data_IF_885398579712
#
_entry.id   IF_885398579712
#
_cell.length_a   1.000
_cell.length_b   1.000
_cell.length_c   1.000
_cell.angle_alpha   90.00
_cell.angle_beta   90.00
_cell.angle_gamma   90.00
#
_symmetry.space_group_name_H-M   'P 1'
#
loop_
_entity.id
_entity.type
_entity.pdbx_description
1 polymer ?
#
# COMPACT_ATOMS: atom_id res chain seq x y z
N UNK A 1 8.65 -22.12 23.61
CA UNK A 1 9.54 -20.72 23.49
C UNK A 1 7.95 -19.86 22.79
N UNK A 2 7.23 -18.76 23.58
CA UNK A 2 6.77 -18.29 22.93
C UNK A 2 6.94 -17.07 21.66
N UNK A 3 6.55 -17.64 20.75
CA UNK A 3 6.69 -16.41 19.43
C UNK A 3 6.38 -15.67 19.88
N UNK A 4 7.21 -14.53 19.71
CA UNK A 4 6.98 -12.92 19.97
C UNK A 4 5.65 -12.83 18.62
N UNK A 5 3.95 -12.77 18.91
CA UNK A 5 3.41 -12.02 17.84
C UNK A 5 3.67 -10.58 18.24
N UNK A 6 4.56 -10.09 17.26
CA UNK A 6 4.78 -8.37 17.24
C UNK A 6 4.09 -8.01 16.06
N UNK A 7 2.55 -7.77 16.88
CA UNK A 7 1.22 -7.29 16.45
C UNK A 7 1.57 -6.18 16.04
N UNK A 8 1.72 -6.05 14.77
CA UNK A 8 1.63 -4.76 13.93
C UNK A 8 0.02 -4.97 13.83
N UNK A 9 -0.56 -4.91 14.53
CA UNK A 9 -1.85 -4.19 14.12
C UNK A 9 -1.85 -2.30 13.78
N UNK A 10 -1.87 -2.38 12.52
CA UNK A 10 -1.38 -0.96 11.88
C UNK A 10 -3.45 -0.61 11.79
N UNK A 11 -4.25 -0.36 13.06
CA UNK A 11 -4.65 0.67 13.36
C UNK A 11 -4.20 1.80 13.04
N UNK A 12 -3.61 2.29 11.98
CA UNK A 12 -3.91 3.87 11.19
C UNK A 12 -5.46 4.37 10.95
N UNK A 13 -6.23 4.03 11.91
CA UNK A 13 -7.46 5.09 11.58
C UNK A 13 -7.61 6.60 11.22
N UNK A 14 -7.44 6.65 10.06
CA UNK A 14 -7.27 8.36 9.69
C UNK A 14 -8.46 8.29 9.42
N UNK A 15 -9.80 8.99 10.18
CA UNK A 15 -10.57 9.94 9.66
C UNK A 15 -10.68 11.18 8.80
N UNK A 16 -10.04 10.89 7.57
CA UNK A 16 -10.19 12.40 6.44
C UNK A 16 -11.74 12.34 5.86
N UNK A 17 -12.27 13.28 6.17
CA UNK A 17 -13.59 13.44 5.36
C UNK A 17 -13.65 13.94 3.87
N UNK A 18 -14.23 12.99 3.37
CA UNK A 18 -15.44 13.45 1.93
C UNK A 18 -15.12 14.24 1.13
N UNK A 19 -14.62 14.42 0.14
CA UNK A 19 -14.63 14.74 -1.00
C UNK A 19 -14.38 14.13 -2.15
N UNK A 20 -15.68 13.25 -2.80
CA UNK A 20 -16.14 12.51 -3.75
C UNK A 20 -15.75 13.37 -4.72
N UNK A 21 -14.85 12.98 -6.16
CA UNK A 21 -14.92 13.28 -7.22
C UNK A 21 -15.15 11.88 -8.00
N UNK A 22 -16.55 12.37 -9.06
CA UNK A 22 -16.63 11.15 -9.71
C UNK A 22 -16.46 10.72 -10.62
N UNK A 23 -15.19 10.36 -10.73
CA UNK A 23 -14.73 9.33 -11.59
C UNK A 23 -13.98 8.40 -10.49
N UNK A 24 -15.16 7.67 -10.47
CA UNK A 24 -15.19 6.21 -9.01
C UNK A 24 -13.90 5.50 -9.99
N UNK A 25 -12.95 5.82 -8.82
CA UNK A 25 -11.26 5.02 -8.65
C UNK A 25 -11.38 3.81 -9.55
N UNK A 26 -11.28 3.60 -10.63
CA UNK A 26 -11.52 2.11 -11.19
C UNK A 26 -10.61 0.84 -10.64
N UNK A 27 -9.65 1.95 -10.46
CA UNK A 27 -8.39 0.71 -9.88
C UNK A 27 -8.51 0.48 -8.54
N UNK A 28 -8.80 1.28 -8.00
CA UNK A 28 -9.34 1.08 -6.28
C UNK A 28 -10.40 0.17 -6.52
N UNK A 29 -11.45 0.42 -7.21
CA UNK A 29 -12.62 -0.58 -7.39
C UNK A 29 -11.98 -2.10 -7.72
N UNK A 30 -11.36 -2.10 -8.48
CA UNK A 30 -10.83 -3.75 -9.24
C UNK A 30 -9.89 -4.33 -8.30
N UNK A 31 -9.00 -3.14 -7.75
CA UNK A 31 -8.20 -3.72 -6.42
C UNK A 31 -8.91 -4.22 -5.04
N UNK A 32 -9.84 -3.69 -5.03
CA UNK A 32 -11.24 -4.16 -3.96
C UNK A 32 -11.65 -5.16 -4.33
N UNK A 33 -12.28 -5.66 -5.36
CA UNK A 33 -13.08 -6.66 -5.78
C UNK A 33 -11.67 -7.93 -5.74
N UNK A 34 -10.45 -7.67 -6.10
CA UNK A 34 -9.06 -8.69 -5.99
C UNK A 34 -8.73 -8.58 -4.71
N UNK A 35 -8.77 -7.96 -3.46
CA UNK A 35 -8.94 -7.94 -2.37
C UNK A 35 -10.48 -9.17 -1.75
N UNK A 36 -11.28 -8.75 -2.32
CA UNK A 36 -12.38 -9.82 -1.91
C UNK A 36 -12.16 -10.98 -1.88
N UNK A 37 -11.42 -11.53 -3.08
CA UNK A 37 -11.03 -12.67 -2.95
C UNK A 37 -10.64 -13.68 -2.17
N UNK A 38 -9.99 -12.91 -0.78
CA UNK A 38 -8.99 -13.08 0.33
C UNK A 38 -7.79 -14.05 0.17
N UNK A 39 -7.23 -13.64 -1.77
CA UNK A 39 -6.31 -14.29 -2.02
C UNK A 39 -5.04 -13.54 -2.48
N UNK A 40 -4.07 -13.42 -1.44
CA UNK A 40 -2.88 -12.75 -1.85
C UNK A 40 -2.15 -12.90 -3.25
N UNK A 41 -2.22 -13.95 -3.75
CA UNK A 41 -1.88 -14.22 -5.03
C UNK A 41 -2.89 -13.47 -6.18
N UNK A 42 -4.13 -13.44 -6.14
CA UNK A 42 -4.70 -12.52 -6.75
C UNK A 42 -4.32 -11.12 -6.60
N UNK A 43 -4.42 -10.53 -5.23
CA UNK A 43 -4.28 -9.17 -4.98
C UNK A 43 -2.90 -8.87 -5.97
N UNK A 44 -1.82 -9.70 -5.43
CA UNK A 44 -0.52 -9.37 -6.11
C UNK A 44 -0.24 -9.63 -7.49
N UNK A 45 -1.15 -10.57 -8.04
CA UNK A 45 -1.40 -10.80 -9.48
C UNK A 45 -1.95 -9.10 -10.38
N UNK A 46 -3.10 -8.66 -9.86
CA UNK A 46 -4.05 -7.83 -10.14
C UNK A 46 -2.59 -6.91 -9.74
N UNK A 47 -1.99 -6.65 -8.71
CA UNK A 47 -1.08 -5.31 -8.72
C UNK A 47 -0.24 -5.01 -9.71
N UNK A 48 0.96 -6.44 -9.75
CA UNK A 48 1.84 -6.19 -10.41
C UNK A 48 1.58 -6.40 -11.97
N UNK A 49 0.11 -6.69 -12.64
CA UNK A 49 -0.61 -6.48 -14.01
C UNK A 49 -0.50 -4.89 -14.14
N UNK A 50 -0.99 -3.81 -13.12
CA UNK A 50 -1.02 -2.96 -13.23
C UNK A 50 -0.03 -1.97 -13.24
N UNK A 51 0.97 -2.52 -12.54
CA UNK A 51 2.49 -2.18 -12.28
C UNK A 51 3.42 -1.88 -13.84
N UNK A 52 3.00 -3.26 -14.48
CA UNK A 52 3.81 -3.49 -16.05
C UNK A 52 3.16 -2.82 -17.09
N UNK A 53 1.44 -2.38 -17.06
CA UNK A 53 0.89 -1.15 -17.49
C UNK A 53 1.13 -0.15 -17.32
N UNK A 54 0.96 0.44 -16.27
CA UNK A 54 1.41 1.98 -15.76
C UNK A 54 2.71 1.85 -14.58
N UNK A 55 3.94 1.62 -15.25
CA UNK A 55 5.17 1.29 -14.54
C UNK A 55 5.76 2.36 -13.48
N UNK A 56 4.71 3.75 -13.79
CA UNK A 56 4.92 4.72 -13.00
C UNK A 56 4.13 5.83 -12.35
N UNK A 57 2.90 5.05 -12.05
CA UNK A 57 1.54 5.74 -11.36
C UNK A 57 1.96 4.95 -10.05
N UNK A 58 2.07 6.28 -9.24
CA UNK A 58 1.87 6.75 -7.92
C UNK A 58 0.90 6.16 -7.24
N UNK A 59 -0.26 5.88 -7.65
CA UNK A 59 -0.97 5.32 -6.71
C UNK A 59 -1.16 3.81 -7.04
N UNK A 60 -0.70 3.13 -8.32
CA UNK A 60 0.15 1.65 -8.05
C UNK A 60 1.31 1.51 -7.37
N UNK A 61 1.86 2.17 -7.93
CA UNK A 61 3.53 1.88 -6.82
C UNK A 61 2.56 1.95 -5.23
N UNK A 62 2.33 3.17 -4.58
CA UNK A 62 1.47 2.85 -3.17
C UNK A 62 0.83 1.89 -2.91
N UNK A 63 0.10 0.74 -3.80
CA UNK A 63 -0.30 -0.04 -3.98
C UNK A 63 0.38 -1.36 -3.25
N UNK A 64 1.21 -1.31 -4.54
CA UNK A 64 2.29 -2.34 -4.02
C UNK A 64 3.06 -2.10 -2.78
N UNK A 65 3.82 -0.97 -2.04
CA UNK A 65 4.27 -0.81 -0.88
C UNK A 65 3.21 -1.32 -0.10
N UNK A 66 2.10 -1.28 -0.02
CA UNK A 66 1.16 -1.92 1.20
C UNK A 66 1.24 -2.82 1.13
N UNK A 67 1.00 -3.95 -0.33
CA UNK A 67 0.95 -5.35 -0.66
C UNK A 67 2.21 -6.18 0.31
N UNK A 68 3.37 -5.09 0.20
CA UNK A 68 4.60 -5.68 -0.18
C UNK A 68 4.62 -5.75 2.13
N UNK A 69 3.84 -4.98 2.33
CA UNK A 69 4.43 -4.99 3.96
C UNK A 69 3.13 -6.04 4.48
N UNK A 70 2.09 -5.67 4.25
CA UNK A 70 0.64 -6.59 4.58
C UNK A 70 0.62 -7.99 3.98
N UNK A 71 1.01 -8.43 3.03
CA UNK A 71 0.85 -9.89 2.35
C UNK A 71 2.26 -10.45 2.67
N UNK A 72 3.67 -9.52 2.08
CA UNK A 72 4.67 -10.28 1.78
C UNK A 72 5.72 -10.48 2.96
N UNK A 73 5.03 -9.47 4.03
CA UNK A 73 6.82 -9.55 5.04
C UNK A 73 7.68 -8.62 4.57
N UNK A 74 7.31 -7.92 3.58
CA UNK A 74 8.95 -7.01 2.83
C UNK A 74 8.56 -6.18 2.71
N UNK A 75 9.11 -4.94 3.93
CA UNK A 75 8.79 -3.88 4.60
C UNK A 75 10.51 -3.07 3.54
N UNK A 76 11.36 -3.08 3.19
CA UNK A 76 12.15 -2.88 2.52
C UNK A 76 11.59 -2.64 0.97
N UNK A 77 10.59 -3.73 0.04
CA UNK A 77 10.22 -3.36 -0.61
C UNK A 77 9.03 -2.70 -1.08
N UNK A 78 8.08 -2.41 0.49
CA UNK A 78 7.37 -1.18 0.74
C UNK A 78 7.96 0.29 0.53
N UNK A 79 9.00 0.31 1.49
CA UNK A 79 10.04 1.52 1.37
C UNK A 79 10.13 1.73 -0.04
N UNK A 80 10.80 1.14 -1.34
CA UNK A 80 11.53 1.62 -2.58
C UNK A 80 9.94 1.89 -3.31
N UNK A 81 8.90 0.97 -3.49
CA UNK A 81 8.04 1.36 -4.03
C UNK A 81 7.05 2.94 -3.45
N UNK A 82 7.23 2.68 -1.86
CA UNK A 82 6.25 4.61 -1.79
C UNK A 82 7.68 5.41 -2.16
N UNK A 83 8.91 5.40 -2.10
CA UNK A 83 9.99 6.14 -2.52
C UNK A 83 9.64 6.35 -4.14
N UNK A 84 9.72 5.47 -4.60
CA UNK A 84 9.04 5.80 -6.00
C UNK A 84 8.13 6.49 -6.22
N UNK A 85 7.21 6.40 -5.97
CA UNK A 85 5.43 6.85 -5.59
C UNK A 85 5.78 8.23 -5.35
N UNK A 86 6.25 8.45 -3.90
CA UNK A 86 6.82 9.89 -3.94
C UNK A 86 7.45 10.70 -5.07
N UNK A 87 8.32 9.81 -5.41
CA UNK A 87 9.17 10.78 -6.74
C UNK A 87 8.33 11.06 -8.27
N UNK A 88 7.29 10.54 -8.48
CA UNK A 88 6.13 10.07 -9.18
C UNK A 88 5.10 11.35 -9.08
N UNK A 89 4.59 11.45 -7.33
CA UNK A 89 3.83 12.98 -7.33
C UNK A 89 4.66 14.08 -7.07
N UNK A 90 5.61 13.87 -7.47
CA UNK A 90 6.78 15.35 -7.54
C UNK A 90 6.65 15.71 -8.59
N UNK A 91 7.00 14.88 -9.69
CA UNK A 91 6.58 14.93 -11.20
C UNK A 91 5.81 15.54 -11.82
N UNK A 92 4.64 14.47 -11.75
CA UNK A 92 3.18 14.75 -12.20
C UNK A 92 2.23 15.51 -12.30
N UNK A 93 1.98 16.55 -12.41
CA UNK A 93 0.90 17.39 -12.96
C UNK A 93 -0.14 18.13 -11.81
N UNK A 94 -0.19 17.04 -10.33
CA UNK A 94 -1.47 17.37 -9.28
C UNK A 94 -1.13 18.88 -8.96
N UNK A 95 -2.25 19.50 -8.78
CA UNK A 95 -2.16 20.88 -8.63
C UNK A 95 -1.62 20.47 -7.09
N UNK A 96 -1.09 21.90 -6.47
CA UNK A 96 -0.25 22.46 -5.52
C UNK A 96 -0.63 21.86 -4.06
N UNK A 97 -2.15 21.83 -4.23
CA UNK A 97 -3.06 21.25 -2.82
C UNK A 97 -2.82 19.51 -2.33
N UNK A 98 -3.09 19.27 -3.84
CA UNK A 98 -3.42 17.75 -3.91
C UNK A 98 -1.43 17.06 -4.03
N UNK A 99 -0.91 17.69 -4.46
CA UNK A 99 0.94 17.28 -4.27
C UNK A 99 1.30 17.48 -3.11
N UNK A 100 0.78 18.38 -2.51
CA UNK A 100 1.62 18.68 -0.96
C UNK A 100 0.76 17.62 -0.07
N UNK A 101 -0.80 17.43 0.30
CA UNK A 101 -1.14 16.61 0.75
C UNK A 101 -0.68 14.76 0.63
N UNK A 102 -0.76 14.74 -0.84
CA UNK A 102 -0.14 13.06 -0.93
C UNK A 102 1.28 13.05 -0.84
N UNK A 103 1.81 14.08 -0.73
CA UNK A 103 3.47 14.13 -0.39
C UNK A 103 3.88 13.83 0.80
N UNK A 104 2.98 14.95 1.38
CA UNK A 104 3.19 15.30 3.44
C UNK A 104 2.63 13.05 3.37
N UNK A 105 1.43 12.71 3.16
CA UNK A 105 0.96 11.48 3.84
C UNK A 105 1.83 10.26 3.60
N UNK A 106 2.71 10.20 1.86
CA UNK A 106 3.42 9.37 1.38
C UNK A 106 4.58 9.43 2.14
N UNK A 107 4.91 10.45 2.86
CA UNK A 107 6.27 10.46 4.19
C UNK A 107 5.86 10.16 5.08
N UNK A 108 4.96 10.19 6.17
CA UNK A 108 4.45 9.37 6.79
C UNK A 108 4.42 7.88 6.66
N UNK A 109 3.76 7.53 5.42
CA UNK A 109 3.76 6.12 5.49
C UNK A 109 4.96 5.31 5.06
N UNK A 110 6.50 6.32 4.28
CA UNK A 110 7.47 6.11 4.31
C UNK A 110 8.68 5.84 5.39
N UNK A 111 8.40 6.98 6.14
CA UNK A 111 8.93 7.02 7.88
C UNK A 111 8.04 5.48 8.64
N UNK A 112 6.87 5.08 8.72
CA UNK A 112 6.65 3.83 9.09
C UNK A 112 6.75 2.75 8.32
N UNK A 113 7.10 2.20 6.60
CA UNK A 113 7.69 0.97 6.50
C UNK A 113 9.33 1.06 6.52
N UNK A 114 9.77 2.33 6.91
CA UNK A 114 11.35 1.99 7.38
C UNK A 114 11.38 2.00 8.82
N UNK A 115 10.68 2.52 9.71
CA UNK A 115 10.86 1.70 11.03
C UNK A 115 10.51 0.19 11.20
N UNK A 116 9.61 -0.10 10.44
CA UNK A 116 8.98 -1.38 10.44
C UNK A 116 9.98 -2.58 10.08
N UNK A 117 11.12 -2.05 9.02
CA UNK A 117 12.39 -3.30 9.12
C UNK A 117 13.30 -3.41 10.59
N UNK A 118 13.03 -2.58 11.13
CA UNK A 118 13.87 -2.69 12.61
C UNK A 118 13.08 -3.52 13.28
N UNK A 119 11.51 -3.34 13.37
CA UNK A 119 11.14 -4.29 14.22
C UNK A 119 10.47 -5.38 13.76
N UNK A 120 10.47 -6.01 12.12
CA UNK A 120 10.89 -7.20 11.65
C UNK A 120 12.12 -7.75 11.66
N UNK A 121 13.22 -7.04 12.34
CA UNK A 121 14.36 -7.24 12.07
C UNK A 121 14.77 -7.85 10.61
N UNK A 122 14.62 -7.33 9.02
CA UNK A 122 14.30 -7.30 8.13
C UNK A 122 15.80 -7.38 7.16
N UNK A 123 16.32 -8.33 6.58
CA UNK A 123 18.35 -8.18 6.32
C UNK A 123 18.27 -7.19 5.24
N UNK A 124 19.47 -6.69 5.20
CA UNK A 124 19.79 -5.54 4.03
C UNK A 124 19.10 -5.91 2.98
N UNK A 125 19.33 -7.25 2.34
CA UNK A 125 18.86 -8.04 1.02
C UNK A 125 17.64 -8.89 0.82
N UNK A 126 16.32 -8.34 1.55
CA UNK A 126 15.55 -9.44 1.59
C UNK A 126 14.61 -9.30 0.26
N UNK A 127 13.53 -10.18 -0.18
CA UNK A 127 12.93 -10.40 -1.04
C UNK A 127 11.67 -10.77 -1.02
N UNK A 128 10.87 -10.76 -1.37
CA UNK A 128 9.04 -11.19 -1.19
C UNK A 128 8.84 -12.46 -0.39
N UNK A 129 8.51 -12.83 0.65
CA UNK A 129 8.21 -14.07 1.10
C UNK A 129 6.73 -13.86 1.72
N UNK A 130 6.88 -15.61 1.34
CA UNK A 130 4.62 -15.63 1.35
C UNK A 130 4.51 -16.08 2.94
N UNK A 131 3.83 -15.63 3.52
CA UNK A 131 3.56 -15.28 5.06
C UNK A 131 2.20 -15.75 5.10
N UNK A 132 1.72 -16.94 4.79
CA UNK A 132 0.08 -17.50 5.03
C UNK A 132 -0.66 -17.25 6.04
N UNK A 133 0.04 -17.40 7.41
CA UNK A 133 -0.22 -16.77 8.67
C UNK A 133 -0.79 -15.25 8.60
N UNK A 134 0.58 -14.16 8.28
CA UNK A 134 0.08 -12.99 8.01
C UNK A 134 -0.85 -12.50 7.19
N UNK A 135 -1.41 -13.05 6.14
CA UNK A 135 -2.07 -12.97 4.49
C UNK A 135 -3.30 -13.32 5.55
N UNK A 136 -3.05 -14.53 6.15
CA UNK A 136 -5.20 -14.79 6.20
C UNK A 136 -5.86 -14.05 7.68
N UNK A 137 -4.25 -13.47 8.92
CA UNK A 137 -5.06 -12.26 9.55
C UNK A 137 -5.33 -11.28 8.82
N UNK A 138 -4.14 -10.59 8.55
CA UNK A 138 -4.65 -9.33 7.29
C UNK A 138 -6.30 -9.39 6.55
N UNK A 139 -6.49 -10.24 5.82
CA UNK A 139 -7.98 -10.64 5.21
C UNK A 139 -9.07 -10.73 6.26
N UNK A 140 -8.52 -11.31 7.86
CA UNK A 140 -9.43 -11.13 8.71
C UNK A 140 -9.89 -9.74 9.43
N UNK A 141 -8.91 -8.94 9.51
CA UNK A 141 -8.71 -7.93 9.99
C UNK A 141 -9.28 -6.61 8.87
N UNK A 142 -8.84 -6.62 7.64
CA UNK A 142 -9.49 -5.76 6.77
C UNK A 142 -9.96 -6.80 6.18
N UNK A 143 -11.88 -7.14 6.22
CA UNK A 143 -12.05 -8.02 5.67
C UNK A 143 -12.80 -7.58 4.27
N UNK A 144 -13.43 -6.21 3.97
CA UNK A 144 -13.70 -5.22 3.74
C UNK A 144 -13.53 -4.92 2.16
N UNK A 145 -12.07 -4.20 2.15
CA UNK A 145 -11.19 -3.29 1.11
C UNK A 145 -9.92 -3.28 1.87
N UNK A 146 -9.02 -3.45 0.27
CA UNK A 146 -7.72 -3.18 0.68
C UNK A 146 -7.11 -2.02 1.45
N UNK A 147 -6.10 -2.31 2.34
CA UNK A 147 -5.95 -1.19 3.37
C UNK A 147 -5.08 -0.30 2.62
N UNK A 148 -5.35 1.13 3.72
CA UNK A 148 -5.24 2.43 2.56
C UNK A 148 -6.16 2.78 1.47
N UNK A 149 -7.34 2.02 0.82
CA UNK A 149 -8.29 2.19 -0.13
C UNK A 149 -8.73 3.67 -0.10
N UNK A 150 -9.00 4.30 0.94
CA UNK A 150 -9.38 5.32 0.84
C UNK A 150 -8.50 6.71 0.60
N UNK A 151 -6.79 6.47 1.13
CA UNK A 151 -5.96 7.05 0.12
C UNK A 151 -5.21 6.69 -0.95
N UNK A 152 -5.53 5.79 -1.37
CA UNK A 152 -5.48 5.30 -2.32
C UNK A 152 -6.12 6.28 -3.74
N UNK A 153 -7.57 5.98 -3.50
CA UNK A 153 -8.55 6.64 -4.17
C UNK A 153 -7.97 8.45 -4.34
N UNK A 154 -7.46 8.96 -3.36
CA UNK A 154 -6.93 10.51 -3.46
C UNK A 154 -5.97 10.36 -4.55
N UNK A 155 -5.58 9.68 -5.05
CA UNK A 155 -4.42 9.61 -6.11
C UNK A 155 -5.39 9.53 -7.08
N UNK A 156 -5.48 10.95 -7.62
CA UNK A 156 -5.98 11.05 -9.07
C UNK A 156 -5.25 10.69 -10.10
N UNK A 157 -6.16 9.72 -11.22
CA UNK A 157 -5.45 9.96 -12.41
C UNK A 157 -4.73 11.50 -13.09
N UNK A 158 -3.63 11.87 -13.80
CA UNK A 158 -3.80 12.98 -14.37
C UNK A 158 -4.68 12.93 -15.52
#
# INVERSE_FOLDING_TARGET
MKMFSARIIVSAMFLGGIIAHAETNQFVMALNAAWASKSASNVLGFIEKELTDRPNDPQVLFARAVAAVELEQWCRGATNYCARAIEMVRQDSYTAENKQFLLKELSEHLEFFTASIGVFKEPEYSFPQTNAILQAEMFQTCPSEFPYADFIARFNSP
#
